data_IF_198229906608
#
_entry.id   IF_198229906608
#
_cell.length_a   1.000
_cell.length_b   1.000
_cell.length_c   1.000
_cell.angle_alpha   90.00
_cell.angle_beta   90.00
_cell.angle_gamma   90.00
#
_symmetry.space_group_name_H-M   'P 1'
#
loop_
_entity.id
_entity.type
_entity.pdbx_description
1 polymer ?
#
# COMPACT_ATOMS: atom_id res chain seq x y z
N UNK A 1 6.75 15.29 -2.63
CA UNK A 1 5.39 15.12 -3.72
C UNK A 1 4.05 15.59 -3.04
N UNK A 2 3.01 16.16 -3.65
CA UNK A 2 1.65 16.33 -2.71
C UNK A 2 0.76 15.87 -3.52
N UNK A 3 -0.52 15.88 -2.53
CA UNK A 3 -1.21 14.87 -2.70
C UNK A 3 -2.57 15.45 -3.30
N UNK A 4 -2.17 16.07 -4.73
CA UNK A 4 -3.04 16.81 -5.22
C UNK A 4 -3.45 16.41 -7.01
N UNK A 5 -3.40 14.63 -7.03
CA UNK A 5 -3.52 14.24 -8.20
C UNK A 5 -5.19 13.89 -8.42
N UNK A 6 -5.55 13.51 -9.44
CA UNK A 6 -7.51 13.70 -9.43
C UNK A 6 -6.85 11.90 -9.46
N UNK A 7 -8.22 11.28 -9.77
CA UNK A 7 -8.91 9.72 -9.43
C UNK A 7 -7.92 9.18 -10.37
N UNK A 8 -7.76 9.56 -11.63
CA UNK A 8 -6.90 8.85 -12.43
C UNK A 8 -5.41 8.96 -12.45
N UNK A 9 -4.78 10.28 -11.95
CA UNK A 9 -3.59 9.85 -11.77
C UNK A 9 -3.05 9.56 -10.84
N UNK A 10 -4.12 9.25 -9.67
CA UNK A 10 -3.37 8.47 -8.34
C UNK A 10 -3.92 6.78 -8.65
N UNK A 11 -4.77 6.60 -9.87
CA UNK A 11 -4.50 5.12 -10.12
C UNK A 11 -3.19 4.88 -11.25
N UNK A 12 -3.14 5.57 -12.07
CA UNK A 12 -1.72 5.48 -12.78
C UNK A 12 -0.59 5.42 -11.54
N UNK A 13 -0.53 6.46 -10.57
CA UNK A 13 0.74 6.40 -10.33
C UNK A 13 1.48 5.23 -9.08
N UNK A 14 -0.25 4.61 -8.58
CA UNK A 14 -0.07 2.95 -7.94
C UNK A 14 -0.05 1.92 -8.70
N UNK A 15 -0.30 1.95 -10.30
CA UNK A 15 0.35 1.02 -11.04
C UNK A 15 1.11 1.09 -11.31
N UNK A 16 2.24 2.12 -11.39
CA UNK A 16 3.07 2.14 -11.61
C UNK A 16 4.25 1.83 -10.72
N UNK A 17 3.86 1.85 -9.25
CA UNK A 17 4.45 1.51 -7.93
C UNK A 17 4.32 -0.32 -7.83
N UNK A 18 3.20 -0.66 -8.71
CA UNK A 18 3.20 -2.11 -8.29
C UNK A 18 4.23 -2.69 -9.58
N UNK A 19 4.29 -2.40 -10.56
CA UNK A 19 5.42 -2.18 -11.60
C UNK A 19 7.01 -2.56 -11.38
N UNK A 20 7.28 -0.73 -10.40
CA UNK A 20 8.39 -1.14 -9.60
C UNK A 20 8.22 -2.02 -8.56
N UNK A 21 7.61 -2.54 -7.58
CA UNK A 21 7.88 -3.48 -6.77
C UNK A 21 8.04 -4.60 -7.59
N UNK A 22 7.30 -5.29 -8.09
CA UNK A 22 7.99 -6.71 -8.67
C UNK A 22 9.27 -6.44 -9.43
N UNK A 23 9.63 -5.41 -10.03
CA UNK A 23 10.92 -5.13 -10.88
C UNK A 23 12.00 -5.40 -9.41
N UNK A 24 11.67 -5.01 -8.29
CA UNK A 24 12.36 -4.98 -7.08
C UNK A 24 12.90 -6.71 -6.86
N UNK A 25 11.59 -6.92 -6.80
CA UNK A 25 11.74 -8.45 -6.45
C UNK A 25 12.28 -9.06 -7.16
N UNK A 26 12.23 -9.14 -8.56
CA UNK A 26 12.59 -10.06 -9.74
C UNK A 26 14.52 -9.67 -9.20
N UNK A 27 14.77 -8.14 -9.38
CA UNK A 27 16.48 -8.04 -8.92
C UNK A 27 16.56 -8.53 -7.59
N UNK A 28 16.45 -8.82 -6.43
CA UNK A 28 17.10 -9.05 -5.09
C UNK A 28 16.25 -10.99 -5.15
N UNK A 29 15.52 -11.71 -6.75
CA UNK A 29 15.01 -13.26 -6.67
C UNK A 29 14.24 -13.22 -5.22
N UNK A 30 13.27 -12.27 -5.15
CA UNK A 30 12.43 -12.89 -4.51
C UNK A 30 10.99 -13.28 -5.02
N UNK A 31 10.86 -14.30 -4.48
CA UNK A 31 9.60 -15.28 -5.05
C UNK A 31 8.14 -14.09 -4.66
N UNK A 32 7.42 -13.85 -5.44
CA UNK A 32 6.53 -12.92 -5.31
C UNK A 32 4.97 -13.56 -5.83
N UNK A 33 3.96 -13.18 -5.61
CA UNK A 33 2.56 -13.39 -6.27
C UNK A 33 1.43 -12.22 -5.71
N UNK A 34 0.87 -11.66 -6.97
CA UNK A 34 0.09 -10.33 -6.11
C UNK A 34 -0.67 -11.31 -5.98
N UNK A 35 -1.69 -10.32 -4.79
CA UNK A 35 -3.16 -10.43 -4.33
C UNK A 35 -3.92 -9.78 -4.37
N UNK A 36 -5.45 -9.77 -4.38
CA UNK A 36 -6.04 -9.21 -4.04
C UNK A 36 -7.06 -9.05 -5.46
N UNK A 37 -7.92 -7.90 -5.63
CA UNK A 37 -8.65 -7.94 -6.78
C UNK A 37 -8.08 -6.76 -8.00
N UNK A 38 -8.42 -7.07 -9.07
CA UNK A 38 -7.55 -5.91 -9.78
C UNK A 38 -8.74 -5.53 -11.03
N UNK A 39 -9.70 -4.65 -10.24
CA UNK A 39 -10.89 -3.97 -10.17
C UNK A 39 -10.58 -3.66 -11.52
N UNK A 40 -9.67 -2.61 -11.88
CA UNK A 40 -9.73 -1.93 -13.56
C UNK A 40 -9.54 -2.69 -14.21
N UNK A 41 -8.66 -3.82 -14.35
CA UNK A 41 -8.65 -4.73 -15.69
C UNK A 41 -9.61 -6.28 -15.31
N UNK A 42 -10.24 -5.86 -14.21
CA UNK A 42 -11.20 -7.48 -14.06
C UNK A 42 -12.43 -7.00 -13.02
N UNK A 43 -13.00 -5.82 -13.78
CA UNK A 43 -14.61 -5.47 -13.04
C UNK A 43 -15.37 -6.27 -12.41
N UNK A 44 -15.53 -6.20 -10.75
CA UNK A 44 -15.93 -7.09 -10.21
C UNK A 44 -17.55 -6.58 -9.70
N UNK A 45 -18.54 -7.48 -10.04
CA UNK A 45 -20.05 -6.82 -10.41
C UNK A 45 -20.49 -6.58 -8.34
N UNK A 46 -20.56 -5.34 -8.27
CA UNK A 46 -20.85 -5.60 -6.70
C UNK A 46 -19.68 -5.11 -5.58
N UNK A 47 -18.82 -4.59 -6.40
CA UNK A 47 -17.70 -4.67 -5.59
C UNK A 47 -17.91 -3.91 -4.30
N UNK A 48 -18.34 -2.92 -4.56
CA UNK A 48 -18.49 -2.18 -3.00
C UNK A 48 -19.52 -3.01 -1.44
N UNK A 49 -20.26 -4.17 -2.28
CA UNK A 49 -20.60 -4.99 -1.32
C UNK A 49 -19.53 -6.04 -0.48
N UNK A 50 -18.78 -6.18 -1.16
CA UNK A 50 -17.84 -6.86 -0.45
C UNK A 50 -17.12 -6.49 0.95
N UNK A 51 -16.72 -7.22 1.66
CA UNK A 51 -15.91 -6.86 3.26
C UNK A 51 -15.03 -5.79 2.34
N UNK A 52 -15.08 -4.74 3.24
CA UNK A 52 -13.68 -3.56 3.01
C UNK A 52 -11.93 -4.54 3.56
N UNK A 53 -12.63 -5.56 4.39
CA UNK A 53 -11.06 -5.93 4.22
C UNK A 53 -10.60 -6.77 3.06
N UNK A 54 -11.38 -7.47 2.77
CA UNK A 54 -11.38 -8.34 1.51
C UNK A 54 -11.15 -7.71 0.01
N UNK A 55 -11.95 -6.78 0.16
CA UNK A 55 -11.33 -5.08 -0.69
C UNK A 55 -10.59 -4.56 -0.82
N UNK A 56 -9.52 -4.79 -0.27
CA UNK A 56 -8.22 -4.18 0.48
C UNK A 56 -7.45 -5.07 0.98
N UNK A 57 -7.19 -6.13 0.30
CA UNK A 57 -6.17 -7.26 0.92
C UNK A 57 -4.86 -6.53 0.38
N UNK A 58 -4.06 -7.34 1.14
CA UNK A 58 -2.52 -6.66 0.61
C UNK A 58 -2.22 -6.86 -0.94
N UNK A 59 -1.04 -5.94 -1.22
CA UNK A 59 -0.57 -6.11 -2.58
C UNK A 59 -0.11 -7.72 -3.39
N UNK A 60 0.93 -8.01 -2.49
CA UNK A 60 1.31 -8.96 -2.35
C UNK A 60 1.63 -10.01 -1.42
N UNK A 61 2.40 -11.10 -1.82
CA UNK A 61 2.90 -11.99 -1.20
C UNK A 61 4.44 -12.52 -1.37
N UNK A 62 5.39 -12.00 -0.67
CA UNK A 62 6.84 -12.25 -0.76
C UNK A 62 7.64 -13.34 -0.04
N UNK A 63 8.41 -13.75 -0.47
CA UNK A 63 8.91 -14.96 0.27
C UNK A 63 10.77 -14.78 -0.07
N UNK A 64 11.48 -14.86 0.61
CA UNK A 64 12.90 -14.50 0.28
C UNK A 64 13.84 -15.82 1.33
N UNK A 65 13.82 -17.02 0.23
CA UNK A 65 14.41 -18.06 1.42
C UNK A 65 13.69 -18.09 2.70
N UNK A 66 12.46 -18.68 2.71
CA UNK A 66 11.57 -19.05 3.75
C UNK A 66 11.21 -17.70 4.63
N UNK A 67 11.88 -16.57 4.23
CA UNK A 67 11.65 -15.21 5.57
C UNK A 67 10.13 -14.55 4.04
N UNK A 68 8.68 -14.50 4.85
CA UNK A 68 7.90 -14.31 4.25
C UNK A 68 7.12 -12.89 4.60
N UNK A 69 6.67 -12.55 3.58
CA UNK A 69 5.96 -11.23 4.31
C UNK A 69 4.74 -10.79 3.25
N UNK A 70 3.37 -9.91 4.06
CA UNK A 70 2.66 -9.76 2.95
C UNK A 70 3.00 -7.75 2.90
N UNK A 71 2.95 -7.43 1.55
CA UNK A 71 3.79 -6.18 1.18
C UNK A 71 1.72 -5.58 0.33
N UNK A 72 1.81 -4.28 1.19
CA UNK A 72 0.91 -3.01 0.58
C UNK A 72 1.95 -1.76 0.27
N UNK A 73 1.45 -2.22 -1.26
CA UNK A 73 2.04 -1.37 -2.45
C UNK A 73 2.00 0.31 -2.38
N UNK A 74 2.48 1.24 -2.15
CA UNK A 74 1.94 2.81 -2.31
C UNK A 74 3.46 3.66 -3.24
N UNK A 75 2.08 4.58 -4.26
CA UNK A 75 3.01 5.20 -5.13
C UNK A 75 3.23 6.51 -4.60
N UNK A 76 2.97 6.71 -3.53
CA UNK A 76 2.90 8.74 -3.27
C UNK A 76 2.90 8.30 -1.69
N UNK A 77 3.32 9.33 -0.87
CA UNK A 77 3.58 9.31 0.68
C UNK A 77 2.33 9.53 1.23
N UNK A 78 1.46 9.30 0.58
CA UNK A 78 -0.02 10.03 1.17
C UNK A 78 -0.71 8.28 1.71
N UNK A 79 -1.21 8.60 3.05
CA UNK A 79 -1.97 7.82 3.42
C UNK A 79 -3.62 8.57 4.00
N UNK A 80 -4.21 7.72 3.24
CA UNK A 80 -5.79 7.98 3.92
C UNK A 80 -6.46 7.71 4.70
N UNK A 81 -7.56 8.33 5.47
CA UNK A 81 -7.73 8.48 6.67
C UNK A 81 -8.77 7.04 7.14
N UNK A 82 -9.40 6.66 6.08
CA UNK A 82 -10.00 5.20 5.66
C UNK A 82 -8.88 4.24 5.95
N UNK A 83 -7.79 4.32 5.31
CA UNK A 83 -6.67 2.73 5.82
C UNK A 83 -6.20 3.09 6.95
N UNK A 84 -6.11 4.20 7.51
CA UNK A 84 -4.90 4.20 9.14
C UNK A 84 -6.38 3.65 10.01
N UNK A 85 -7.85 4.18 9.71
CA UNK A 85 -9.00 3.25 10.46
C UNK A 85 -8.64 1.74 10.38
N UNK A 86 -8.60 1.03 9.26
CA UNK A 86 -8.77 -0.26 8.97
C UNK A 86 -7.26 -1.19 9.44
N UNK A 87 -6.58 -0.22 9.73
CA UNK A 87 -4.97 -0.47 9.45
C UNK A 87 -5.14 -1.67 11.20
N UNK A 88 -5.68 -1.69 12.03
CA UNK A 88 -5.75 -2.50 13.26
C UNK A 88 -6.33 -3.66 12.84
N UNK A 89 -7.32 -3.77 11.98
CA UNK A 89 -7.73 -5.12 12.13
C UNK A 89 -7.11 -5.50 10.74
N UNK A 90 -6.23 -5.03 10.01
CA UNK A 90 -5.39 -5.73 8.98
C UNK A 90 -4.14 -6.01 9.78
N UNK A 91 -3.85 -5.60 10.53
CA UNK A 91 -2.66 -6.19 11.52
C UNK A 91 -3.27 -7.65 11.97
N UNK A 92 -4.44 -7.31 12.74
CA UNK A 92 -5.52 -8.71 13.43
C UNK A 92 -5.35 -9.65 12.43
N UNK A 93 -5.86 -9.53 11.21
CA UNK A 93 -6.05 -10.50 10.34
C UNK A 93 -5.06 -11.44 9.54
N UNK A 94 -3.99 -9.59 9.13
CA UNK A 94 -2.91 -10.46 7.88
C UNK A 94 -0.81 -10.30 8.85
N UNK A 95 -1.52 -9.52 9.96
CA UNK A 95 0.22 -9.68 10.29
C UNK A 95 0.55 -10.59 11.01
N UNK A 96 1.68 -11.00 11.30
CA UNK A 96 2.12 -12.64 11.71
C UNK A 96 3.73 -12.72 12.43
N UNK A 97 4.39 -12.96 12.94
CA UNK A 97 5.65 -13.30 13.40
C UNK A 97 5.92 -13.85 12.15
N UNK A 98 5.47 -15.27 11.41
CA UNK A 98 6.48 -15.59 10.75
C UNK A 98 5.94 -15.15 8.79
N UNK A 99 4.97 -14.12 8.91
CA UNK A 99 4.51 -13.64 7.45
C UNK A 99 3.69 -12.14 8.17
N UNK A 100 5.17 -11.05 8.24
CA UNK A 100 4.56 -9.81 8.88
C UNK A 100 3.88 -8.56 7.87
N UNK A 101 3.08 -7.59 8.06
CA UNK A 101 2.26 -7.07 7.05
C UNK A 101 3.32 -5.89 6.87
N UNK A 102 3.78 -5.64 5.65
CA UNK A 102 4.53 -4.28 5.53
C UNK A 102 4.26 -3.36 4.53
N UNK A 103 4.77 -1.90 4.65
CA UNK A 103 4.56 -1.00 3.62
C UNK A 103 5.51 -1.14 2.69
N UNK A 104 5.49 -1.41 1.36
CA UNK A 104 6.26 -0.69 0.11
C UNK A 104 6.04 0.59 -0.74
N UNK A 105 6.82 1.65 -0.44
CA UNK A 105 6.95 2.86 -0.89
C UNK A 105 8.00 2.64 -2.22
N UNK A 106 6.97 3.28 -3.43
CA UNK A 106 8.23 2.66 -4.53
C UNK A 106 7.73 4.35 -5.12
N UNK A 107 8.59 5.01 -5.84
CA UNK A 107 8.56 6.15 -6.30
C UNK A 107 9.72 5.16 -7.77
N UNK A 108 9.61 6.06 -8.90
CA UNK A 108 10.40 6.20 -9.89
C UNK A 108 11.65 6.29 -9.85
N UNK A 109 12.62 5.94 -10.11
CA UNK A 109 13.81 6.17 -9.72
C UNK A 109 14.21 6.08 -8.39
N UNK A 110 13.99 5.59 -7.58
CA UNK A 110 14.15 5.49 -6.03
C UNK A 110 14.23 3.99 -5.62
N UNK A 111 14.69 2.94 -4.62
CA UNK A 111 14.70 1.80 -4.13
C UNK A 111 14.03 2.29 -3.85
N UNK A 112 12.88 1.01 -3.36
CA UNK A 112 11.45 0.76 -2.73
C UNK A 112 11.89 0.77 -0.88
N UNK A 113 10.84 2.05 -0.61
CA UNK A 113 11.25 2.25 0.89
C UNK A 113 9.90 0.60 1.77
N UNK A 114 10.74 -0.30 2.59
CA UNK A 114 10.13 -0.89 3.17
C UNK A 114 9.61 -0.49 4.64
N UNK A 115 9.07 -0.39 5.26
CA UNK A 115 8.30 -0.09 6.36
C UNK A 115 7.35 -0.90 7.70
N UNK A 116 7.98 -1.43 8.60
CA UNK A 116 6.51 -1.75 8.70
C UNK A 116 5.25 -1.11 9.57
N UNK A 117 4.29 -1.28 9.71
CA UNK A 117 3.11 -0.70 9.97
C UNK A 117 3.39 0.21 11.45
N UNK A 118 4.33 0.05 12.48
CA UNK A 118 4.11 0.60 13.60
C UNK A 118 4.83 1.72 13.23
N UNK A 119 5.71 1.63 12.02
CA UNK A 119 6.48 3.08 11.36
C UNK A 119 5.58 4.03 10.79
N UNK A 120 4.70 3.19 9.97
CA UNK A 120 3.30 4.12 8.99
C UNK A 120 2.99 5.15 10.16
N UNK A 121 2.44 4.49 11.21
CA UNK A 121 1.62 4.88 12.02
C UNK A 121 1.87 5.98 12.81
N UNK A 122 3.26 6.12 13.05
CA UNK A 122 3.97 7.14 13.88
C UNK A 122 4.22 8.09 13.17
N UNK A 123 4.43 8.23 11.73
CA UNK A 123 4.95 9.09 10.26
C UNK A 123 3.49 9.79 10.08
N UNK A 124 2.28 9.15 10.17
CA UNK A 124 1.12 9.50 10.15
C UNK A 124 0.57 10.73 11.09
N UNK A 125 0.72 10.17 12.88
CA UNK A 125 0.20 10.64 13.73
C UNK A 125 1.29 12.15 13.55
N UNK A 126 2.61 12.18 13.50
CA UNK A 126 3.19 13.47 12.95
C UNK A 126 3.00 14.47 11.89
N UNK A 127 2.07 13.99 11.54
CA UNK A 127 1.24 14.73 9.68
C UNK A 127 0.00 15.53 10.09
N UNK A 128 -0.16 16.05 9.34
CA UNK A 128 -1.67 16.84 9.28
C UNK A 128 -2.48 16.76 7.98
N UNK A 129 -3.66 16.65 8.32
CA UNK A 129 -5.12 16.33 7.64
C UNK A 129 -4.88 17.09 6.45
N UNK A 130 -5.35 16.69 5.54
CA UNK A 130 -5.01 17.05 4.14
C UNK A 130 -6.74 16.55 3.45
N UNK A 131 -6.95 17.24 2.36
CA UNK A 131 -8.58 17.06 1.21
C UNK A 131 -8.12 17.22 -0.39
N UNK A 132 -8.23 15.91 -0.61
CA UNK A 132 -8.05 16.23 -2.72
C UNK A 132 -9.63 16.46 -3.03
N UNK A 133 -9.68 16.51 -4.05
CA UNK A 133 -10.47 17.48 -4.54
C UNK A 133 -12.04 16.80 -4.16
N UNK A 134 -12.38 15.51 -4.35
CA UNK A 134 -13.24 14.82 -4.35
C UNK A 134 -13.94 14.81 -2.60
N UNK A 135 -12.97 14.80 -1.63
CA UNK A 135 -13.30 15.33 -0.23
C UNK A 135 -12.62 14.20 0.46
N UNK A 136 -11.98 13.45 0.11
CA UNK A 136 -11.23 12.33 0.26
C UNK A 136 -9.66 12.60 2.00
N UNK A 137 -9.52 12.42 2.81
CA UNK A 137 -8.78 12.91 4.22
C UNK A 137 -7.90 11.89 3.96
N UNK A 138 -6.42 12.46 3.77
CA UNK A 138 -5.44 11.95 4.06
C UNK A 138 -4.40 12.73 4.71
N UNK A 139 -3.01 12.04 4.85
CA UNK A 139 -1.77 12.50 5.32
C UNK A 139 -0.76 12.25 4.44
N UNK A 140 0.16 13.34 4.24
CA UNK A 140 1.29 13.07 3.61
C UNK A 140 2.75 12.77 4.73
N UNK A 141 3.03 11.48 4.53
CA UNK A 141 4.03 11.25 5.36
C UNK A 141 5.76 11.56 5.12
N UNK A 142 6.23 12.14 5.67
CA UNK A 142 7.60 12.73 5.66
C UNK A 142 8.14 10.83 5.80
N UNK A 143 8.72 10.85 4.77
CA UNK A 143 9.44 9.23 5.23
C UNK A 143 10.96 9.86 5.35
N UNK A 144 11.36 10.41 5.17
CA UNK A 144 12.86 10.75 5.73
C UNK A 144 13.40 11.32 7.30
N UNK A 145 11.91 11.25 7.91
CA UNK A 145 11.19 11.12 9.53
C UNK A 145 11.56 10.22 10.23
#
# INVERSE_FOLDING_TARGET
MNGAYSYKERNNVVNIAEVLFEAYCQSKGYFYRRLGFDEKNDPIPNFYNINPLIRNLPDFYINNKGVAGLVMVKGTANIKASEIKLLPHFLEWFDSKECPLLYAFCFKDHKPLLLYPEKVIQLYEKSTDQQWHDGVTYRNLNLNG
#
